data_IF_101463152309
#
_entry.id   IF_101463152309
#
_cell.length_a   1.000
_cell.length_b   1.000
_cell.length_c   1.000
_cell.angle_alpha   90.00
_cell.angle_beta   90.00
_cell.angle_gamma   90.00
#
_symmetry.space_group_name_H-M   'P 1'
#
loop_
_entity.id
_entity.type
_entity.pdbx_description
1 polymer ?
#
# COMPACT_ATOMS: atom_id res chain seq x y z
N UNK A 1 11.74 4.43 5.88
CA UNK A 1 12.13 3.09 5.79
C UNK A 1 11.69 2.13 6.33
N UNK A 2 12.06 0.64 5.54
CA UNK A 2 11.48 -0.63 5.36
C UNK A 2 12.26 -1.42 7.06
N UNK A 3 11.83 -1.45 8.27
CA UNK A 3 11.77 -2.17 9.61
C UNK A 3 11.87 -4.10 8.89
N UNK A 4 13.01 -4.47 9.33
CA UNK A 4 12.78 -6.06 9.64
C UNK A 4 11.43 -6.15 10.35
N UNK A 5 11.31 -7.55 10.08
CA UNK A 5 9.94 -8.29 10.60
C UNK A 5 10.34 -9.58 11.22
N UNK A 6 9.46 -9.58 12.09
CA UNK A 6 9.36 -11.33 13.14
C UNK A 6 8.44 -12.14 12.48
N UNK A 7 8.84 -13.57 12.42
CA UNK A 7 7.70 -14.87 12.22
C UNK A 7 7.66 -14.54 10.46
N UNK A 8 8.35 -14.26 9.79
CA UNK A 8 8.41 -14.06 8.55
C UNK A 8 7.73 -15.80 8.03
N UNK A 9 7.97 -16.69 7.88
CA UNK A 9 7.63 -18.07 7.59
C UNK A 9 6.21 -18.06 8.27
N UNK A 10 5.72 -17.50 9.23
CA UNK A 10 4.18 -17.96 8.99
C UNK A 10 3.41 -16.86 8.39
N UNK A 11 3.78 -16.14 7.83
CA UNK A 11 3.17 -14.83 6.93
C UNK A 11 3.18 -15.24 5.65
N UNK A 12 4.59 -16.17 5.06
CA UNK A 12 4.47 -16.72 3.82
C UNK A 12 3.40 -17.92 3.47
N UNK A 13 3.53 -18.96 4.76
CA UNK A 13 2.93 -19.68 4.40
C UNK A 13 0.92 -19.41 4.81
N UNK A 14 0.89 -17.99 5.34
CA UNK A 14 -0.54 -18.17 5.33
C UNK A 14 -0.83 -16.89 3.68
N UNK A 15 0.28 -16.54 3.42
CA UNK A 15 0.13 -15.69 2.30
C UNK A 15 -0.18 -17.28 0.92
N UNK A 16 0.56 -18.43 0.81
CA UNK A 16 0.91 -19.29 0.33
C UNK A 16 -0.86 -19.54 0.12
N UNK A 17 -1.11 -20.12 1.60
CA UNK A 17 -2.91 -20.49 2.19
C UNK A 17 -3.91 -19.35 1.25
N UNK A 18 -3.64 -18.03 0.81
CA UNK A 18 -4.14 -17.16 0.97
C UNK A 18 -4.29 -17.12 -0.60
N UNK A 19 -3.34 -17.97 -1.43
CA UNK A 19 -3.10 -17.93 -3.01
C UNK A 19 -2.80 -16.50 -3.19
N UNK A 20 -1.89 -15.42 -2.47
CA UNK A 20 -0.79 -14.70 -2.88
C UNK A 20 -0.02 -15.10 -3.55
N UNK A 21 0.04 -14.41 -4.53
CA UNK A 21 1.84 -15.01 -5.48
C UNK A 21 2.61 -13.70 -5.45
N UNK A 22 2.45 -12.61 -4.81
CA UNK A 22 3.83 -11.64 -4.52
C UNK A 22 3.55 -11.45 -3.20
N UNK A 23 4.79 -11.30 -3.29
CA UNK A 23 5.18 -11.03 -1.97
C UNK A 23 6.58 -10.06 -1.14
N UNK A 24 5.92 -8.54 -0.63
CA UNK A 24 7.32 -7.68 -0.47
C UNK A 24 7.97 -8.29 0.97
N UNK A 25 9.21 -8.04 0.85
CA UNK A 25 9.82 -8.50 2.33
C UNK A 25 11.13 -7.34 2.45
N UNK A 26 11.37 -7.12 3.53
CA UNK A 26 12.76 -6.15 4.15
C UNK A 26 13.79 -6.76 3.72
N UNK A 27 14.76 -6.07 3.22
CA UNK A 27 16.11 -6.48 2.05
C UNK A 27 17.03 -7.15 3.81
N UNK A 28 16.71 -6.78 5.50
CA UNK A 28 17.23 -7.34 6.20
C UNK A 28 16.53 -8.97 6.43
N UNK A 29 15.50 -9.15 6.22
CA UNK A 29 14.94 -10.67 5.94
C UNK A 29 15.38 -11.21 4.92
N UNK A 30 15.83 -11.42 4.15
CA UNK A 30 16.44 -12.24 3.08
C UNK A 30 17.57 -13.27 3.65
N UNK A 31 17.87 -13.05 4.87
CA UNK A 31 18.69 -14.19 5.36
C UNK A 31 17.58 -15.35 5.64
N UNK A 32 16.40 -14.91 6.33
CA UNK A 32 15.51 -15.86 7.00
C UNK A 32 15.30 -16.65 5.66
N UNK A 33 15.01 -16.04 5.07
CA UNK A 33 14.28 -16.84 3.06
C UNK A 33 14.96 -18.55 2.90
N UNK A 34 16.64 -18.58 4.15
CA UNK A 34 17.15 -19.58 3.34
C UNK A 34 16.60 -20.85 4.23
N UNK A 35 15.82 -20.53 5.74
CA UNK A 35 15.16 -21.17 6.72
C UNK A 35 13.97 -21.60 6.32
N UNK A 36 13.30 -20.90 5.13
CA UNK A 36 11.78 -21.62 4.43
C UNK A 36 12.29 -22.88 3.45
N UNK A 37 11.21 -23.37 3.50
CA UNK A 37 11.53 -24.76 2.67
C UNK A 37 10.92 -24.54 0.94
N UNK A 38 11.68 -25.34 -0.04
CA UNK A 38 12.03 -24.60 -1.15
C UNK A 38 10.27 -24.25 -1.93
N UNK A 39 9.51 -25.64 -1.41
CA UNK A 39 7.98 -25.29 -1.90
C UNK A 39 7.28 -24.08 -1.94
N UNK A 40 7.52 -23.44 -0.58
CA UNK A 40 6.88 -22.28 -0.73
C UNK A 40 8.08 -20.83 -1.22
N UNK A 41 9.46 -21.13 -1.58
CA UNK A 41 10.11 -20.40 -2.11
C UNK A 41 9.79 -20.77 -3.77
N UNK A 42 9.27 -21.40 -4.19
CA UNK A 42 8.70 -21.98 -5.83
C UNK A 42 7.21 -21.62 -5.86
N UNK A 43 6.44 -21.21 -5.03
CA UNK A 43 5.31 -20.81 -5.26
C UNK A 43 4.80 -19.03 -4.73
N UNK A 44 5.46 -18.84 -4.44
CA UNK A 44 6.11 -17.18 -4.21
C UNK A 44 6.96 -16.60 -4.87
N UNK A 45 6.65 -15.15 -5.71
CA UNK A 45 7.57 -14.70 -5.79
C UNK A 45 7.63 -13.24 -5.31
N UNK A 46 9.11 -13.32 -4.24
CA UNK A 46 9.76 -12.68 -3.46
C UNK A 46 10.25 -11.43 -3.60
N UNK A 47 10.27 -10.34 -3.51
CA UNK A 47 10.74 -8.65 -3.50
C UNK A 47 11.17 -8.45 -2.63
N UNK A 48 12.65 -8.45 -2.45
CA UNK A 48 13.36 -7.35 -1.24
C UNK A 48 13.34 -5.96 -1.61
N UNK A 49 12.71 -5.46 -0.27
CA UNK A 49 12.63 -3.63 -0.23
C UNK A 49 13.23 -3.15 0.98
N UNK A 50 14.01 -1.94 0.51
CA UNK A 50 14.56 -1.32 1.62
C UNK A 50 14.25 0.09 1.16
N UNK A 51 13.53 0.70 0.93
CA UNK A 51 12.76 1.90 0.78
C UNK A 51 11.13 1.55 0.52
N UNK A 52 10.43 3.19 0.91
CA UNK A 52 9.30 3.07 0.64
C UNK A 52 8.64 3.13 -0.24
N UNK A 53 9.33 3.50 -1.04
CA UNK A 53 9.38 3.84 -2.78
C UNK A 53 9.18 2.62 -3.30
N UNK A 54 9.67 1.64 -3.48
CA UNK A 54 10.07 0.39 -3.83
C UNK A 54 8.69 0.08 -3.49
N UNK A 55 8.32 -0.21 -2.44
CA UNK A 55 7.13 -0.73 -1.94
C UNK A 55 5.82 -0.24 -2.89
N UNK A 56 6.03 1.17 -3.11
CA UNK A 56 5.02 1.83 -3.90
C UNK A 56 4.81 1.89 -5.51
N UNK A 57 6.24 1.20 -6.09
CA UNK A 57 6.60 1.11 -7.40
C UNK A 57 5.67 -0.37 -7.47
N UNK A 58 6.24 -1.14 -6.79
CA UNK A 58 5.51 -2.55 -7.21
C UNK A 58 4.23 -2.75 -6.37
N UNK A 59 3.58 -1.81 -5.31
CA UNK A 59 2.00 -2.30 -4.73
C UNK A 59 0.90 -1.35 -6.24
N UNK A 60 1.41 -0.30 -6.45
CA UNK A 60 0.52 0.58 -7.34
C UNK A 60 0.60 0.07 -9.04
N UNK A 61 -0.73 0.30 -9.48
CA UNK A 61 -0.80 0.05 -11.32
C UNK A 61 -0.25 1.10 -11.97
N UNK A 62 -0.25 1.93 -11.63
CA UNK A 62 -0.05 3.33 -12.11
C UNK A 62 0.77 4.09 -11.02
N UNK A 63 2.19 4.88 -11.58
CA UNK A 63 2.70 5.70 -10.74
C UNK A 63 1.88 6.93 -9.91
N UNK A 64 1.66 7.58 -8.67
CA UNK A 64 0.53 9.00 -8.46
C UNK A 64 1.40 10.04 -9.00
N UNK A 65 0.67 10.42 -9.85
CA UNK A 65 0.80 12.21 -9.93
C UNK A 65 0.40 13.10 -9.26
N UNK A 66 1.48 14.20 -8.68
CA UNK A 66 1.35 15.33 -7.79
C UNK A 66 -0.16 15.74 -8.65
N UNK A 67 -1.43 15.70 -7.52
CA UNK A 67 -2.24 16.91 -7.99
C UNK A 67 -1.68 18.58 -8.00
N UNK A 68 -1.79 18.87 -8.82
CA UNK A 68 -2.23 20.54 -8.80
C UNK A 68 -3.12 21.19 -8.51
N UNK A 69 -3.37 22.06 -7.29
CA UNK A 69 -3.94 22.59 -6.96
C UNK A 69 -4.34 23.52 -7.48
N UNK A 70 -5.18 24.04 -8.40
CA UNK A 70 -5.75 25.25 -9.04
C UNK A 70 -6.41 26.14 -7.76
N UNK A 71 -6.27 27.25 -8.16
CA UNK A 71 -7.13 28.61 -7.35
C UNK A 71 -8.49 28.34 -7.85
N UNK A 72 -8.90 27.31 -8.68
CA UNK A 72 -10.53 26.85 -8.87
C UNK A 72 -10.83 26.04 -7.66
N UNK A 73 -10.03 24.98 -8.23
CA UNK A 73 -10.68 24.23 -6.70
C UNK A 73 -11.07 24.35 -5.16
N UNK A 74 -10.02 25.69 -4.82
CA UNK A 74 -10.35 26.72 -3.74
C UNK A 74 -11.45 27.42 -3.88
N UNK A 75 -12.60 27.98 -4.65
CA UNK A 75 -13.51 28.05 -4.92
C UNK A 75 -14.64 27.56 -4.61
N UNK A 76 -14.65 26.29 -5.37
CA UNK A 76 -15.95 25.12 -5.20
C UNK A 76 -16.13 24.46 -4.27
N UNK A 77 -14.96 24.65 -3.14
CA UNK A 77 -14.94 24.19 -1.90
C UNK A 77 -15.97 24.91 -1.08
N UNK A 78 -15.51 26.80 -1.59
CA UNK A 78 -16.72 27.92 -0.73
C UNK A 78 -18.06 27.58 -0.96
N UNK A 79 -18.32 27.35 -2.71
CA UNK A 79 -19.73 27.05 -2.71
C UNK A 79 -20.18 26.45 -2.30
N UNK A 80 -20.01 25.01 -1.90
CA UNK A 80 -20.46 24.01 -1.52
C UNK A 80 -20.87 24.23 0.39
N UNK A 81 -20.24 25.06 0.93
CA UNK A 81 -20.59 25.40 2.54
C UNK A 81 -21.84 26.32 2.52
N UNK A 82 -21.94 27.35 1.47
CA UNK A 82 -23.07 28.01 0.94
C UNK A 82 -24.07 27.49 1.22
N UNK A 83 -24.49 26.60 0.65
CA UNK A 83 -26.06 25.71 0.44
C UNK A 83 -26.60 25.31 1.53
N UNK A 84 -25.79 25.53 2.59
CA UNK A 84 -26.59 24.42 3.51
C UNK A 84 -27.39 25.26 4.82
N UNK A 85 -26.85 26.60 4.61
CA UNK A 85 -27.86 27.78 5.64
C UNK A 85 -29.39 28.29 5.11
N UNK A 86 -29.57 27.57 3.43
CA UNK A 86 -30.88 28.40 3.19
C UNK A 86 -32.28 27.71 3.06
N UNK A 87 -32.26 26.48 3.94
CA UNK A 87 -33.27 25.57 4.08
C UNK A 87 -33.76 25.32 5.67
N UNK A 88 -34.76 25.71 6.48
CA UNK A 88 -35.24 25.47 7.36
C UNK A 88 -36.00 26.58 8.12
N UNK A 89 -37.10 27.09 7.80
CA UNK A 89 -38.20 27.70 8.21
C UNK A 89 -39.32 27.75 7.89
N UNK A 90 -40.54 26.96 8.05
CA UNK A 90 -41.74 27.10 7.61
C UNK A 90 -42.32 27.10 9.30
N UNK A 91 -42.78 28.10 8.57
CA UNK A 91 -44.53 28.98 9.08
C UNK A 91 -44.82 29.10 10.78
#
# INVERSE_FOLDING_TARGET
RVLPIGGLKEKLLAALRGGIKTVLIPQDNVHDLKELPDSVKEGLEIIPVSRMGQVIEHALVETPKPIEWTPQDQSRAADDASKDSASSMPH
#
